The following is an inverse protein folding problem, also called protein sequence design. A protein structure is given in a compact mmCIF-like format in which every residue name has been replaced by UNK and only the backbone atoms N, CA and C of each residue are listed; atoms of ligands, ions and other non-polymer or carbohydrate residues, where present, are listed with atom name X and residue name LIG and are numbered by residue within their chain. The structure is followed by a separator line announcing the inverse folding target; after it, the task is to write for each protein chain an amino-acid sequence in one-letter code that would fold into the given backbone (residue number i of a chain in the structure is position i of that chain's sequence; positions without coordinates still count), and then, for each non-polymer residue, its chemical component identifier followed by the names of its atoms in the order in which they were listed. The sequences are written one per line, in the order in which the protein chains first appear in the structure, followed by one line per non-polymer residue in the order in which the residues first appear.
data_IF_469341924459
#
_entry.id   IF_469341924459
#
_cell.length_a   1.000
_cell.length_b   1.000
_cell.length_c   1.000
_cell.angle_alpha   90.00
_cell.angle_beta   90.00
_cell.angle_gamma   90.00
#
_symmetry.space_group_name_H-M   'P 1'
#
loop_
_entity.id
_entity.type
_entity.pdbx_description
1 polymer ?
#
# COMPACT_ATOMS: atom_id res chain seq x y z
N UNK A 1 5.42 -0.87 -5.83
CA UNK A 1 4.68 0.23 -5.40
C UNK A 1 5.19 0.82 -7.08
N UNK A 2 6.37 1.22 -7.00
CA UNK A 2 6.66 2.10 -8.13
C UNK A 2 6.08 2.07 -9.62
N UNK A 3 5.99 0.78 -10.18
CA UNK A 3 4.85 0.50 -11.02
C UNK A 3 3.13 0.91 -10.82
N UNK A 4 2.73 0.24 -9.51
CA UNK A 4 1.60 0.74 -9.66
C UNK A 4 1.32 2.89 -9.41
N UNK A 5 2.33 2.83 -8.73
CA UNK A 5 2.53 4.86 -9.09
C UNK A 5 2.75 5.13 -10.63
N UNK A 6 3.42 4.76 -11.05
CA UNK A 6 3.74 4.84 -12.32
C UNK A 6 2.58 4.65 -13.45
N UNK A 7 1.65 3.53 -13.56
CA UNK A 7 0.48 2.92 -13.92
C UNK A 7 -0.45 4.00 -13.61
N UNK A 8 -0.69 4.54 -12.66
CA UNK A 8 -1.46 5.45 -12.04
C UNK A 8 -0.89 6.99 -12.79
N UNK A 9 -0.03 6.96 -12.82
CA UNK A 9 0.50 8.80 -13.65
C UNK A 9 0.38 8.41 -14.85
N UNK A 10 0.71 7.51 -15.49
CA UNK A 10 0.83 7.60 -16.97
C UNK A 10 -0.63 7.38 -17.27
N UNK A 11 -1.55 6.33 -16.96
CA UNK A 11 -3.27 5.89 -17.27
C UNK A 11 -3.70 7.77 -16.80
N UNK A 12 -3.72 7.94 -15.81
CA UNK A 12 -4.91 8.76 -14.80
C UNK A 12 -4.18 9.87 -15.66
N UNK A 13 -2.94 10.78 -15.54
CA UNK A 13 -2.90 12.32 -15.42
C UNK A 13 -2.54 12.19 -17.43
N UNK A 14 -1.95 11.50 -17.98
CA UNK A 14 -2.19 11.50 -19.42
C UNK A 14 -3.69 11.52 -19.97
N UNK A 15 -4.76 10.76 -19.86
CA UNK A 15 -5.79 10.57 -20.15
C UNK A 15 -7.12 11.17 -19.57
N UNK A 16 -6.98 11.86 -18.79
CA UNK A 16 -7.63 12.97 -17.73
C UNK A 16 -8.35 14.17 -18.37
N UNK A 17 -7.57 14.64 -19.48
CA UNK A 17 -8.14 15.44 -20.36
C UNK A 17 -8.94 14.84 -21.60
N UNK A 18 -8.95 13.73 -21.82
CA UNK A 18 -9.49 13.36 -23.33
C UNK A 18 -10.51 12.51 -22.55
N UNK A 19 -10.60 12.38 -21.09
CA UNK A 19 -11.69 11.18 -20.80
C UNK A 19 -13.14 11.85 -21.29
N UNK A 20 -13.67 12.50 -21.67
CA UNK A 20 -14.83 12.52 -22.34
C UNK A 20 -15.17 12.48 -23.71
N UNK A 21 -14.20 12.01 -24.50
CA UNK A 21 -13.89 11.61 -26.22
C UNK A 21 -13.69 9.75 -25.95
N UNK A 22 -13.75 9.39 -24.93
CA UNK A 22 -13.31 7.83 -25.04
C UNK A 22 -14.61 7.10 -25.15
N UNK A 23 -14.70 6.30 -26.26
CA UNK A 23 -15.67 5.41 -25.96
C UNK A 23 -15.98 4.87 -24.79
N UNK A 24 -16.96 3.84 -25.01
CA UNK A 24 -17.65 3.14 -23.93
C UNK A 24 -17.09 1.86 -23.29
N UNK A 25 -16.48 1.17 -24.11
CA UNK A 25 -15.93 -0.11 -23.87
C UNK A 25 -14.43 0.07 -22.87
N UNK A 26 -13.85 0.89 -23.25
CA UNK A 26 -12.48 1.74 -22.83
C UNK A 26 -12.90 2.56 -21.16
N UNK A 27 -14.10 2.48 -20.74
CA UNK A 27 -14.03 3.17 -19.78
C UNK A 27 -14.28 2.07 -18.47
N UNK A 28 -15.06 0.80 -18.64
CA UNK A 28 -14.95 -0.21 -17.89
C UNK A 28 -13.59 -0.52 -17.08
N UNK A 29 -12.63 -1.12 -18.33
CA UNK A 29 -10.92 -1.04 -18.06
C UNK A 29 -10.52 0.04 -17.48
N UNK A 30 -10.74 1.29 -18.16
CA UNK A 30 -10.01 2.37 -17.21
C UNK A 30 -10.09 2.66 -15.96
N UNK A 31 -11.27 2.70 -15.43
CA UNK A 31 -11.30 2.84 -13.94
C UNK A 31 -10.69 1.54 -13.42
N UNK A 32 -11.20 0.53 -13.46
CA UNK A 32 -10.75 -0.25 -12.95
C UNK A 32 -9.08 -0.93 -12.97
N UNK A 33 -8.30 0.11 -13.81
CA UNK A 33 -7.03 -0.17 -13.81
C UNK A 33 -6.65 0.34 -12.79
N UNK A 34 -6.90 2.05 -13.23
CA UNK A 34 -6.32 3.14 -11.83
C UNK A 34 -7.05 2.90 -10.38
N UNK A 35 -8.05 2.34 -10.08
CA UNK A 35 -8.68 1.91 -9.01
C UNK A 35 -7.44 0.65 -8.06
N UNK A 36 -7.40 -0.14 -9.25
CA UNK A 36 -6.35 -1.43 -8.67
C UNK A 36 -5.18 -0.81 -8.53
N UNK A 37 -4.62 -0.09 -9.32
CA UNK A 37 -3.21 0.48 -9.18
C UNK A 37 -3.04 1.29 -7.94
N UNK A 38 -3.98 1.83 -7.61
CA UNK A 38 -4.00 2.59 -6.12
C UNK A 38 -4.12 2.25 -5.13
N UNK A 39 -4.64 1.48 -5.02
CA UNK A 39 -5.17 0.12 -3.95
C UNK A 39 -4.07 -0.69 -3.80
N UNK A 40 -3.24 -1.59 -4.88
CA UNK A 40 -2.06 -2.16 -4.79
C UNK A 40 -0.95 -1.30 -4.25
N UNK A 41 -1.03 0.39 -4.80
CA UNK A 41 0.18 0.42 -4.14
C UNK A 41 -0.16 1.11 -2.55
N UNK A 42 -0.92 1.51 -2.39
CA UNK A 42 -1.26 1.44 -0.54
C UNK A 42 -1.01 0.07 -0.01
N UNK A 43 -1.35 -0.75 -0.27
CA UNK A 43 -1.02 -2.00 -0.17
C UNK A 43 0.28 -2.22 -0.07
N UNK A 44 1.54 -1.95 -1.28
CA UNK A 44 2.72 -2.34 -1.44
C UNK A 44 3.06 -1.24 -0.13
N UNK A 45 2.51 -0.11 -0.19
CA UNK A 45 3.39 0.95 0.93
C UNK A 45 3.29 0.09 2.36
N UNK A 46 2.19 -0.12 3.09
CA UNK A 46 1.74 -1.36 4.26
C UNK A 46 2.69 -2.48 4.04
N UNK A 47 2.69 -3.40 2.84
CA UNK A 47 3.78 -4.46 3.10
C UNK A 47 5.40 -4.34 3.55
N UNK A 48 5.82 -3.03 3.55
CA UNK A 48 6.66 -2.00 3.28
C UNK A 48 7.31 -2.04 4.61
N UNK A 49 6.27 -1.52 5.13
CA UNK A 49 6.15 -1.24 6.40
C UNK A 49 6.11 -2.50 7.69
N UNK A 50 5.52 -3.21 6.91
CA UNK A 50 5.74 -4.42 7.87
C UNK A 50 6.78 -5.33 7.51
N UNK A 51 7.41 -5.33 6.43
CA UNK A 51 8.81 -6.22 6.41
C UNK A 51 9.92 -4.71 6.89
N UNK A 52 9.75 -3.64 7.27
CA UNK A 52 10.96 -3.27 8.34
C UNK A 52 10.19 -3.35 9.40
N UNK A 53 9.13 -3.41 10.01
CA UNK A 53 8.65 -3.78 11.39
C UNK A 53 9.18 -5.43 11.96
N UNK A 54 9.21 -5.93 10.84
CA UNK A 54 9.91 -8.02 11.24
C UNK A 54 11.20 -7.64 11.89
N UNK A 55 11.84 -6.75 10.30
CA UNK A 55 13.62 -6.98 10.44
C UNK A 55 13.66 -6.27 12.10
N UNK A 56 13.19 -5.40 12.37
CA UNK A 56 13.55 -4.30 13.81
C UNK A 56 13.42 -4.91 15.04
N UNK A 57 11.76 -5.97 14.57
CA UNK A 57 11.19 -6.58 16.29
C UNK A 57 12.46 -8.12 15.97
N UNK A 58 12.45 -8.36 14.96
CA UNK A 58 12.82 -10.20 14.73
C UNK A 58 14.32 -10.31 13.96
N UNK A 59 15.25 -9.62 14.15
CA UNK A 59 16.53 -9.74 13.50
C UNK A 59 17.22 -11.16 12.87
N UNK A 60 16.85 -12.52 14.03
CA UNK A 60 17.46 -13.26 13.48
C UNK A 60 16.66 -14.24 12.87
N UNK A 61 15.35 -14.15 13.25
CA UNK A 61 14.47 -14.91 12.65
C UNK A 61 13.53 -14.60 11.23
N UNK A 62 14.37 -13.19 11.20
CA UNK A 62 14.05 -11.97 9.46
C UNK A 62 13.74 -12.95 8.38
N UNK A 63 15.83 -13.25 8.49
CA UNK A 63 15.95 -14.37 7.07
C UNK A 63 15.42 -15.67 7.11
N UNK A 64 14.83 -16.33 8.03
CA UNK A 64 13.85 -17.54 8.43
C UNK A 64 12.52 -17.19 7.25
N UNK A 65 11.92 -16.08 7.77
CA UNK A 65 10.65 -16.06 7.54
C UNK A 65 10.03 -15.04 6.49
N UNK A 66 10.76 -14.18 6.15
CA UNK A 66 11.05 -13.40 4.67
C UNK A 66 12.19 -13.81 3.78
N UNK A 67 11.52 -14.72 2.74
CA UNK A 67 12.20 -15.28 1.75
C UNK A 67 12.36 -14.97 0.38
N UNK A 68 12.91 -14.59 -0.47
CA UNK A 68 12.79 -13.69 -2.18
C UNK A 68 11.46 -14.82 -2.98
N UNK A 69 11.22 -15.63 -2.54
CA UNK A 69 10.16 -16.48 -3.33
C UNK A 69 8.87 -16.39 -2.51
N UNK A 70 8.80 -16.26 -1.31
CA UNK A 70 7.56 -15.81 -0.14
C UNK A 70 7.40 -14.24 -0.97
N UNK A 71 8.00 -13.50 -0.73
CA UNK A 71 7.76 -12.09 -1.30
C UNK A 71 7.63 -11.88 -2.55
N UNK A 72 7.64 -12.60 -3.53
CA UNK A 72 7.15 -12.78 -5.07
C UNK A 72 6.28 -13.03 -5.04
N UNK A 73 5.57 -14.04 -4.18
CA UNK A 73 4.47 -14.81 -4.40
C UNK A 73 3.52 -13.81 -3.91
N UNK A 74 3.50 -13.13 -2.35
CA UNK A 74 2.68 -12.18 -1.40
C UNK A 74 2.31 -11.08 -2.46
N UNK A 75 3.10 -10.50 -3.26
CA UNK A 75 3.28 -9.52 -4.74
C UNK A 75 2.63 -10.09 -5.66
N UNK A 76 2.28 -11.35 -6.14
CA UNK A 76 1.63 -11.63 -7.63
C UNK A 76 0.09 -11.71 -6.85
N UNK A 77 0.53 -12.71 -5.78
CA UNK A 77 -1.18 -12.34 -5.00
C UNK A 77 -2.22 -11.76 -4.64
N UNK A 78 -1.44 -10.32 -3.94
CA UNK A 78 -1.65 -9.13 -4.04
C UNK A 78 -2.55 -8.37 -4.86
N UNK A 79 -1.56 -8.60 -6.30
CA UNK A 79 -1.69 -7.64 -7.37
C UNK A 79 -3.14 -8.80 -7.76
N UNK A 80 -2.86 -9.68 -8.06
CA UNK A 80 -4.15 -10.70 -8.40
C UNK A 80 -5.35 -10.76 -7.41
N UNK A 81 -5.41 -10.25 -6.11
CA UNK A 81 -6.62 -10.14 -5.18
C UNK A 81 -7.52 -8.94 -5.45
N UNK A 82 -6.76 -8.11 -5.62
CA UNK A 82 -6.72 -6.62 -5.91
C UNK A 82 -7.80 -6.45 -7.06
N UNK A 83 -6.76 -6.91 -8.22
CA UNK A 83 -7.76 -6.98 -9.32
C UNK A 83 -8.86 -7.57 -9.61
N UNK A 84 -8.78 -8.99 -8.75
CA UNK A 84 -10.25 -9.50 -8.75
C UNK A 84 -11.18 -8.78 -8.22
N UNK A 85 -10.90 -8.30 -7.31
CA UNK A 85 -12.00 -7.74 -5.97
C UNK A 85 -11.81 -6.62 -6.86
N UNK A 86 -11.52 -5.62 -7.62
CA UNK A 86 -11.93 -4.13 -8.16
C UNK A 86 -12.76 -4.45 -9.29
N UNK A 87 -12.77 -5.98 -10.14
CA UNK A 87 -13.18 -6.54 -11.13
C UNK A 87 -14.89 -6.17 -10.63
N UNK A 88 -15.19 -7.21 -9.61
CA UNK A 88 -16.28 -8.01 -8.69
C UNK A 88 -16.74 -6.48 -8.61
N UNK A 89 -16.42 -5.17 -8.00
CA UNK A 89 -16.99 -4.28 -7.38
C UNK A 89 -17.35 -3.67 -8.72
N UNK A 90 -16.69 -3.60 -9.52
CA UNK A 90 -16.88 -2.35 -10.95
C UNK A 90 -17.98 -2.96 -11.46
N UNK A 91 -17.93 -4.80 -11.69
CA UNK A 91 -19.28 -5.41 -12.70
C UNK A 91 -20.85 -5.33 -12.58
N UNK A 92 -20.95 -4.30 -11.16
CA UNK A 92 -22.01 -3.75 -10.85
C UNK A 92 -22.70 -2.07 -11.23
N UNK A 93 -21.47 -1.77 -12.46
CA UNK A 93 -21.84 -0.56 -12.56
C UNK A 93 -22.53 -0.15 -13.64
N UNK A 94 -22.93 1.02 -13.58
CA UNK A 94 -23.56 2.06 -14.66
C UNK A 94 -22.81 2.99 -15.62
N UNK A 95 -22.37 2.25 -16.95
CA UNK A 95 -21.63 3.60 -17.53
C UNK A 95 -22.56 4.42 -18.11
N UNK A 96 -22.85 5.77 -17.63
CA UNK A 96 -23.44 6.46 -18.71
C UNK A 96 -22.55 7.18 -19.42
N UNK A 97 -22.43 7.31 -20.79
CA UNK A 97 -22.03 8.66 -21.73
C UNK A 97 -22.38 9.81 -21.19
N UNK A 98 -20.73 10.62 -22.07
CA UNK A 98 -19.54 10.16 -21.76
C UNK A 98 -18.92 9.61 -20.25
N UNK A 99 -17.69 8.93 -20.86
CA UNK A 99 -17.02 8.38 -19.64
C UNK A 99 -16.80 9.67 -18.48
N UNK A 100 -16.98 10.78 -18.50
CA UNK A 100 -16.59 11.52 -17.55
C UNK A 100 -17.03 11.35 -15.71
N UNK A 101 -18.79 10.56 -16.22
CA UNK A 101 -18.94 10.28 -15.01
C UNK A 101 -19.92 8.73 -14.43
N UNK A 102 -19.22 8.45 -14.02
CA UNK A 102 -19.56 7.09 -13.45
C UNK A 102 -20.12 7.11 -12.29
N UNK A 103 -21.70 6.18 -12.33
CA UNK A 103 -22.47 6.28 -11.44
C UNK A 103 -22.31 5.19 -10.35
N UNK A 104 -21.39 4.83 -9.58
CA UNK A 104 -21.37 3.50 -8.81
C UNK A 104 -21.84 3.97 -7.43
N UNK A 105 -22.34 3.12 -7.70
CA UNK A 105 -23.23 2.73 -5.76
C UNK A 105 -22.74 3.13 -4.64
N UNK A 106 -22.91 4.25 -3.84
CA UNK A 106 -22.34 5.08 -3.10
C UNK A 106 -22.12 3.88 -1.57
N UNK A 107 -22.52 2.91 -1.74
CA UNK A 107 -21.89 2.08 -0.54
C UNK A 107 -20.81 1.28 -1.32
N UNK A 108 -20.41 1.14 -2.39
CA UNK A 108 -19.55 0.76 -3.31
C UNK A 108 -18.13 1.22 -3.09
N UNK A 109 -18.27 2.57 -3.21
CA UNK A 109 -17.50 3.66 -3.32
C UNK A 109 -17.23 4.21 -1.94
N UNK A 110 -18.29 4.28 -0.66
CA UNK A 110 -17.53 4.07 0.17
C UNK A 110 -16.71 3.38 1.27
N UNK A 111 -16.97 2.15 0.47
CA UNK A 111 -16.02 1.00 0.93
C UNK A 111 -14.84 0.76 0.37
N UNK A 112 -14.33 1.22 -1.15
CA UNK A 112 -13.22 1.81 -1.58
C UNK A 112 -12.69 2.78 -0.97
N UNK A 113 -13.21 3.98 -0.40
CA UNK A 113 -12.89 4.96 0.52
C UNK A 113 -11.81 4.56 1.95
N UNK A 114 -12.84 3.68 2.48
CA UNK A 114 -12.30 3.10 4.31
C UNK A 114 -11.49 2.16 3.19
N UNK A 115 -11.46 1.15 3.06
CA UNK A 115 -9.99 -0.17 2.49
C UNK A 115 -9.08 1.09 2.05
N UNK A 116 -9.05 2.40 1.43
CA UNK A 116 -7.77 3.04 1.46
C UNK A 116 -7.32 3.61 2.80
N UNK A 117 -8.20 4.19 3.50
CA UNK A 117 -8.12 5.07 4.29
C UNK A 117 -7.56 3.69 6.08
N UNK A 118 -8.11 2.59 5.87
CA UNK A 118 -7.65 1.95 6.68
C UNK A 118 -6.01 1.43 6.39
N UNK A 119 -5.76 1.69 5.11
CA UNK A 119 -4.39 1.14 4.76
C UNK A 119 -3.36 1.87 4.97
N UNK A 120 -3.85 3.43 4.96
CA UNK A 120 -2.81 4.50 5.37
C UNK A 120 -2.54 4.30 6.58
N UNK A 121 -3.74 4.36 7.65
CA UNK A 121 -3.69 4.57 8.69
C UNK A 121 -3.18 3.03 9.66
N UNK A 122 -3.16 1.69 8.97
CA UNK A 122 -2.45 0.96 9.35
C UNK A 122 -0.90 1.10 8.96
N UNK A 123 -0.44 1.98 7.92
CA UNK A 123 0.87 1.99 7.36
C UNK A 123 1.38 2.97 8.65
N UNK A 124 0.90 3.98 8.76
CA UNK A 124 1.75 5.07 9.71
C UNK A 124 1.23 4.57 11.07
N UNK A 125 0.67 3.71 11.50
CA UNK A 125 0.55 3.31 13.17
C UNK A 125 1.67 2.00 12.83
N UNK A 126 2.23 1.29 11.88
CA UNK A 126 3.09 0.03 12.15
C UNK A 126 4.81 1.83 11.99
N UNK A 127 4.93 2.38 11.24
CA UNK A 127 5.52 3.56 11.23
C UNK A 127 6.42 3.68 12.33
N UNK A 128 5.14 4.39 13.56
CA UNK A 128 5.08 5.04 14.79
C UNK A 128 5.58 3.99 15.75
N UNK A 129 5.13 2.76 15.57
CA UNK A 129 5.95 1.82 16.46
C UNK A 129 6.87 1.35 16.25
N UNK A 130 7.76 1.18 14.67
CA UNK A 130 8.89 1.08 14.60
C UNK A 130 9.80 1.98 15.46
N UNK A 131 9.11 3.61 14.73
CA UNK A 131 9.71 4.47 15.32
C UNK A 131 10.35 4.67 17.30
N UNK A 132 8.99 3.98 17.91
CA UNK A 132 9.13 4.05 19.39
C UNK A 132 10.16 2.76 19.60
N UNK A 133 9.56 1.58 19.02
CA UNK A 133 11.11 0.91 19.25
C UNK A 133 12.65 1.29 19.29
N UNK A 134 12.80 1.30 18.27
CA UNK A 134 13.97 2.48 17.66
C UNK A 134 14.61 3.55 18.67
N UNK A 135 13.16 4.48 19.47
CA UNK A 135 13.65 5.70 19.93
C UNK A 135 14.40 5.01 21.13
N UNK A 136 13.52 3.73 21.71
CA UNK A 136 13.49 3.08 23.04
C UNK A 136 15.07 2.26 23.01
N UNK A 137 14.94 1.33 22.07
CA UNK A 137 16.80 0.44 21.90
C UNK A 137 17.55 1.50 22.07
N UNK A 138 17.79 3.14 21.19
CA UNK A 138 18.83 3.11 21.51
C UNK A 138 19.14 4.60 22.61
N UNK A 139 18.04 4.81 23.37
CA UNK A 139 18.19 5.45 24.74
C UNK A 139 19.06 4.36 25.62
N UNK A 140 18.12 3.09 26.05
CA UNK A 140 19.26 1.67 26.70
C UNK A 140 20.35 1.51 26.10
N UNK A 141 20.61 1.93 25.18
CA UNK A 141 22.28 1.62 24.59
C UNK A 141 23.29 3.11 24.92
N UNK A 142 22.20 3.65 25.05
CA UNK A 142 23.30 5.65 26.06
C UNK A 142 23.42 5.02 27.43
N UNK A 143 22.61 4.71 27.71
CA UNK A 143 22.59 4.29 29.52
C UNK A 143 23.85 3.09 29.70
N UNK A 144 23.77 2.40 28.98
CA UNK A 144 24.57 1.40 29.21
C UNK A 144 26.06 1.72 28.63
N UNK A 145 26.24 2.62 27.59
CA UNK A 145 27.70 3.42 27.37
C UNK A 145 28.28 4.11 28.31
N UNK A 146 27.18 5.26 29.52
CA UNK A 146 27.20 5.93 30.22
C UNK A 146 27.84 5.04 31.68
N UNK A 147 27.16 4.02 31.79
CA UNK A 147 27.66 2.87 33.02
C UNK A 147 29.16 2.51 32.85
N UNK A 148 29.18 1.89 31.56
CA UNK A 148 30.77 1.70 31.14
C UNK A 148 31.85 2.85 31.39
N UNK A 149 31.36 3.53 30.96
CA UNK A 149 32.25 4.73 31.43
C UNK A 149 32.61 5.15 32.63
N UNK A 150 31.60 4.94 33.59
CA UNK A 150 31.84 5.78 34.82
C UNK A 150 32.58 4.65 35.64
N UNK A 151 32.57 3.31 35.50
CA UNK A 151 33.53 2.03 35.35
C UNK A 151 34.79 1.81 35.52
N UNK A 152 35.33 3.04 34.09
CA UNK A 152 36.62 2.88 34.34
C UNK A 152 37.44 3.87 34.38
N UNK A 153 36.78 4.48 35.08
CA UNK A 153 37.59 6.06 36.05
C UNK A 153 37.27 5.56 37.21
N UNK A 154 37.53 4.31 37.58
CA UNK A 154 37.10 4.19 39.27
C UNK A 154 38.39 2.26 38.94
#
# INVERSE_FOLDING_TARGET
MTLADLLTCTIYIITRSYVSIFPQFICYPYYVLIVTSQLCSCLNLLWINLDKFLFIKFPLHYYTLVSKRRVIWVMIGSWALIFGFVIFLYWFMEIKHPCEKVILSGHIYLLICLLYIISIIASLTLSAIIFYIAQKSRRSLDSSKESKVKMKYF
#
